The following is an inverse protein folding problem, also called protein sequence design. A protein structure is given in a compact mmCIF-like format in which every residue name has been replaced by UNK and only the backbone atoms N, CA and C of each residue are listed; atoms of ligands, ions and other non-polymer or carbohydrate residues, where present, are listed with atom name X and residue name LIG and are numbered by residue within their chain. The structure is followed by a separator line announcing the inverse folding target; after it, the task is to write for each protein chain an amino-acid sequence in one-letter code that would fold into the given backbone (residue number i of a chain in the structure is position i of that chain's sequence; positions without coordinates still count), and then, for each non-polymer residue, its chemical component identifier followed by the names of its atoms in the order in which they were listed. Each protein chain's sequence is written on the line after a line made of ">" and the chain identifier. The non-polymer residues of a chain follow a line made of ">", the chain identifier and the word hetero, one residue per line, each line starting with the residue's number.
data_IF_696060665306
#
_entry.id   IF_696060665306
#
_cell.length_a   1.000
_cell.length_b   1.000
_cell.length_c   1.000
_cell.angle_alpha   90.00
_cell.angle_beta   90.00
_cell.angle_gamma   90.00
#
_symmetry.space_group_name_H-M   'P 1'
#
loop_
_entity.id
_entity.type
_entity.pdbx_description
1 polymer ?
#
# COMPACT_ATOMS: atom_id res chain seq x y z
N UNK A 1 -14.55 2.29 24.65
CA UNK A 1 -15.41 3.12 23.46
C UNK A 1 -15.64 4.70 24.14
N UNK A 2 -16.00 5.08 22.70
CA UNK A 2 -15.89 6.68 22.79
C UNK A 2 -17.26 7.13 22.32
N UNK A 3 -17.54 8.48 22.78
CA UNK A 3 -18.82 8.86 22.50
C UNK A 3 -18.22 9.63 20.77
N UNK A 4 -19.07 10.37 19.92
CA UNK A 4 -18.60 11.29 19.05
C UNK A 4 -17.55 12.47 19.17
N UNK A 5 -17.59 12.81 20.16
CA UNK A 5 -16.71 13.70 20.28
C UNK A 5 -15.30 13.66 20.91
N UNK A 6 -15.30 12.28 21.56
CA UNK A 6 -14.07 11.86 22.08
C UNK A 6 -13.15 10.70 20.79
N UNK A 7 -13.57 10.21 19.93
CA UNK A 7 -13.39 9.76 18.81
C UNK A 7 -13.00 11.24 17.88
N UNK A 8 -13.80 12.02 17.82
CA UNK A 8 -13.00 13.57 16.70
C UNK A 8 -11.51 13.96 17.50
N UNK A 9 -11.61 14.15 18.89
CA UNK A 9 -10.83 14.28 19.22
C UNK A 9 -9.45 13.11 19.21
N UNK A 10 -9.74 11.85 19.71
CA UNK A 10 -8.82 10.75 19.46
C UNK A 10 -8.20 10.38 18.03
N UNK A 11 -9.16 11.07 17.25
CA UNK A 11 -8.45 10.58 15.61
C UNK A 11 -8.09 12.00 14.52
N UNK A 12 -8.38 13.24 15.60
CA UNK A 12 -8.35 14.61 14.72
C UNK A 12 -9.06 15.11 13.38
N UNK A 13 -9.81 13.85 13.22
CA UNK A 13 -11.37 14.10 12.03
C UNK A 13 -12.82 14.79 12.77
N UNK A 14 -12.86 15.44 12.25
CA UNK A 14 -13.99 16.42 11.98
C UNK A 14 -15.63 15.40 12.89
N UNK A 15 -16.08 16.20 13.77
CA UNK A 15 -17.51 15.04 14.32
C UNK A 15 -18.47 15.12 12.72
N UNK A 16 -17.93 16.18 12.08
CA UNK A 16 -18.84 16.13 10.36
C UNK A 16 -18.33 15.14 9.52
N UNK A 17 -17.37 15.07 9.56
CA UNK A 17 -16.09 14.40 8.86
C UNK A 17 -16.81 12.77 9.05
N UNK A 18 -16.84 12.39 10.80
CA UNK A 18 -17.06 10.95 11.21
C UNK A 18 -18.58 10.89 10.78
N UNK A 19 -19.29 11.41 11.02
CA UNK A 19 -20.93 11.23 10.37
C UNK A 19 -20.97 11.06 8.70
N UNK A 20 -20.22 12.13 7.74
CA UNK A 20 -20.13 11.98 6.68
C UNK A 20 -19.54 10.35 5.86
N UNK A 21 -18.23 9.94 6.84
CA UNK A 21 -18.13 8.50 6.40
C UNK A 21 -18.76 7.51 6.74
N UNK A 22 -19.59 7.64 8.33
CA UNK A 22 -20.60 6.46 8.48
C UNK A 22 -21.74 6.28 7.45
N UNK A 23 -22.42 7.30 7.25
CA UNK A 23 -23.14 7.66 6.15
C UNK A 23 -22.88 7.19 4.61
N UNK A 24 -21.66 7.07 4.71
CA UNK A 24 -21.28 6.63 3.18
C UNK A 24 -20.83 5.35 3.20
N UNK A 25 -20.73 4.35 4.69
CA UNK A 25 -20.87 2.80 4.37
C UNK A 25 -19.00 2.85 4.56
N UNK A 26 -18.12 3.95 4.87
CA UNK A 26 -16.70 4.01 5.00
C UNK A 26 -16.56 3.26 6.39
N UNK A 27 -17.27 3.73 7.14
CA UNK A 27 -17.20 3.44 8.62
C UNK A 27 -18.35 2.82 9.05
N UNK A 28 -18.43 1.85 9.89
CA UNK A 28 -19.59 1.06 10.44
C UNK A 28 -20.47 2.18 11.22
N UNK A 29 -21.81 1.80 11.68
CA UNK A 29 -22.33 2.78 12.47
C UNK A 29 -22.61 2.54 13.57
N UNK A 30 -22.31 3.44 14.23
CA UNK A 30 -21.90 3.23 16.06
C UNK A 30 -22.32 2.43 16.50
N UNK A 31 -22.11 1.64 17.41
CA UNK A 31 -23.20 1.32 18.72
C UNK A 31 -23.70 2.27 19.71
N UNK A 32 -25.43 1.94 19.32
CA UNK A 32 -26.29 2.49 20.23
C UNK A 32 -26.56 2.05 21.59
N UNK A 33 -26.51 3.30 22.09
CA UNK A 33 -26.89 2.39 23.48
C UNK A 33 -27.52 4.25 24.48
N UNK A 34 -28.99 3.75 24.33
CA UNK A 34 -30.12 4.43 24.40
C UNK A 34 -30.31 5.87 23.58
N UNK A 35 -30.04 7.07 23.76
CA UNK A 35 -29.62 8.40 22.63
C UNK A 35 -28.28 8.52 22.05
N UNK A 36 -27.39 8.13 22.70
CA UNK A 36 -26.19 8.36 22.25
C UNK A 36 -25.21 7.20 21.24
N UNK A 37 -24.60 7.48 20.09
CA UNK A 37 -23.92 6.37 19.37
C UNK A 37 -22.38 6.72 19.99
N UNK A 38 -21.92 5.50 20.32
CA UNK A 38 -20.59 4.83 20.75
C UNK A 38 -19.30 4.14 19.52
N UNK A 39 -18.53 4.59 19.43
CA UNK A 39 -17.42 4.03 18.48
C UNK A 39 -16.11 3.71 19.43
N UNK A 40 -16.25 2.01 19.06
CA UNK A 40 -14.94 1.26 19.57
C UNK A 40 -13.78 1.47 18.98
N UNK A 41 -12.76 0.49 19.08
CA UNK A 41 -11.44 0.51 18.79
C UNK A 41 -11.43 0.30 17.15
N UNK A 42 -12.37 -0.61 16.96
CA UNK A 42 -12.43 -1.00 15.27
C UNK A 42 -13.57 0.52 14.31
N UNK A 43 -13.92 0.85 14.90
CA UNK A 43 -14.39 1.70 14.54
C UNK A 43 -13.35 3.19 14.19
N UNK A 44 -12.28 3.46 15.39
CA UNK A 44 -11.55 4.84 15.11
C UNK A 44 -9.94 3.70 14.15
N UNK A 45 -9.79 2.34 13.81
CA UNK A 45 -9.16 2.13 13.17
C UNK A 45 -9.25 2.00 11.80
N UNK A 46 -10.83 2.48 11.43
CA UNK A 46 -11.40 2.83 10.33
C UNK A 46 -11.32 4.05 9.58
N UNK A 47 -11.60 4.82 10.94
CA UNK A 47 -11.61 6.36 10.58
C UNK A 47 -10.37 7.04 10.33
N UNK A 48 -8.79 6.14 11.13
CA UNK A 48 -7.75 6.25 10.66
C UNK A 48 -7.59 6.01 9.32
N UNK A 49 -8.11 4.91 9.00
CA UNK A 49 -7.56 3.88 7.51
C UNK A 49 -7.90 4.91 6.54
N UNK A 50 -9.18 5.59 6.84
CA UNK A 50 -9.96 6.58 5.68
C UNK A 50 -9.12 7.74 5.30
N UNK A 51 -8.46 8.40 6.83
CA UNK A 51 -8.14 9.51 6.60
C UNK A 51 -6.61 9.38 6.51
N UNK A 52 -5.95 8.18 6.40
CA UNK A 52 -4.39 8.12 5.75
C UNK A 52 -4.72 7.99 4.12
N UNK A 53 -5.48 7.17 4.14
CA UNK A 53 -6.04 6.71 2.36
C UNK A 53 -6.16 8.57 1.58
N UNK A 54 -7.00 9.02 2.46
CA UNK A 54 -7.07 10.28 1.93
C UNK A 54 -5.69 11.18 1.75
N UNK A 55 -4.94 11.03 2.46
CA UNK A 55 -3.37 11.62 3.02
C UNK A 55 -2.62 11.46 1.75
N UNK A 56 -2.89 10.42 1.25
CA UNK A 56 -2.05 9.77 0.42
C UNK A 56 -2.98 10.20 -1.65
N UNK A 57 -3.60 11.09 -1.44
CA UNK A 57 -4.64 11.27 -2.69
C UNK A 57 -5.75 10.32 -3.05
N UNK A 58 -6.04 9.18 -2.54
CA UNK A 58 -7.14 8.34 -2.72
C UNK A 58 -8.09 9.18 -2.72
N UNK A 59 -9.12 8.72 -4.08
CA UNK A 59 -10.52 9.42 -4.01
C UNK A 59 -11.46 8.60 -3.21
N UNK A 60 -12.66 9.64 -2.80
CA UNK A 60 -13.09 8.87 -1.54
C UNK A 60 -14.27 7.78 -2.17
N UNK A 61 -14.44 7.06 -3.67
CA UNK A 61 -15.14 6.64 -4.76
C UNK A 61 -14.16 5.07 -4.64
N UNK A 62 -12.94 5.77 -4.42
CA UNK A 62 -11.31 4.51 -4.44
C UNK A 62 -11.47 3.55 -3.22
N UNK A 63 -11.77 4.87 -1.98
CA UNK A 63 -11.59 4.09 -0.56
C UNK A 63 -12.87 3.57 -0.40
N UNK A 64 -14.22 4.33 -0.79
CA UNK A 64 -15.54 3.68 -0.10
C UNK A 64 -15.39 1.76 -0.89
N UNK A 65 -14.90 1.45 -2.79
CA UNK A 65 -14.78 0.33 -3.25
C UNK A 65 -13.12 -0.38 -2.33
N UNK A 66 -12.48 -0.03 -1.80
CA UNK A 66 -11.61 -0.63 -0.85
C UNK A 66 -12.13 -1.01 0.36
N UNK A 67 -12.48 -0.41 1.39
CA UNK A 67 -13.30 -0.55 2.63
C UNK A 67 -14.39 -1.19 2.35
N UNK A 68 -15.24 -1.70 1.25
CA UNK A 68 -16.01 -2.67 1.42
C UNK A 68 -15.55 -3.76 1.45
N UNK A 69 -14.11 -3.99 0.92
CA UNK A 69 -13.97 -5.87 0.85
C UNK A 69 -13.38 -6.04 2.36
N UNK A 70 -13.30 -4.60 3.50
CA UNK A 70 -12.75 -5.15 4.38
C UNK A 70 -13.97 -5.90 5.74
N UNK A 71 -14.28 -6.59 6.65
CA UNK A 71 -15.26 -7.53 7.33
C UNK A 71 -15.66 -5.91 8.21
N UNK A 72 -16.87 -5.37 8.75
CA UNK A 72 -17.18 -5.00 9.50
C UNK A 72 -16.70 -5.11 10.91
N UNK A 73 -16.74 -6.40 11.07
CA UNK A 73 -16.04 -6.90 12.66
C UNK A 73 -14.78 -6.94 12.48
N UNK A 74 -13.37 -6.50 11.33
CA UNK A 74 -12.03 -6.49 11.41
C UNK A 74 -11.48 -5.88 12.48
N UNK A 75 -10.66 -6.57 13.09
CA UNK A 75 -10.28 -6.01 14.05
C UNK A 75 -8.94 -4.54 13.65
N UNK A 76 -8.87 -3.83 14.83
CA UNK A 76 -7.73 -2.81 15.05
C UNK A 76 -6.33 -3.53 13.68
N UNK A 77 -5.84 -4.59 14.35
CA UNK A 77 -4.95 -5.45 13.75
C UNK A 77 -5.22 -5.34 12.23
N UNK A 78 -6.72 -6.25 11.98
CA UNK A 78 -6.67 -6.26 10.72
C UNK A 78 -6.27 -5.06 9.39
N UNK A 79 -7.50 -3.82 9.96
CA UNK A 79 -7.40 -2.56 9.27
C UNK A 79 -5.90 -2.04 9.48
N UNK A 80 -4.60 -2.17 10.31
CA UNK A 80 -3.29 -1.79 10.54
C UNK A 80 -2.86 -2.66 9.73
N UNK A 81 -2.73 -4.02 9.01
CA UNK A 81 -2.25 -4.70 8.25
C UNK A 81 -2.76 -3.94 6.48
N UNK A 82 -3.87 -3.36 6.49
CA UNK A 82 -4.42 -2.97 5.42
C UNK A 82 -3.94 -1.38 5.13
N UNK A 83 -3.08 -0.69 5.96
CA UNK A 83 -2.41 0.13 6.19
C UNK A 83 -1.07 0.04 5.63
N UNK A 84 -0.44 -1.27 6.36
CA UNK A 84 0.50 -1.01 6.24
C UNK A 84 1.43 -1.45 4.75
N UNK A 85 0.32 -2.33 4.13
CA UNK A 85 0.21 -2.34 2.88
C UNK A 85 0.09 -1.32 1.29
N UNK A 86 -0.42 -0.15 1.83
CA UNK A 86 -0.79 0.64 1.51
C UNK A 86 -0.01 2.04 1.34
N UNK A 87 -0.05 2.17 2.28
CA UNK A 87 1.09 3.63 2.75
C UNK A 87 2.08 3.56 1.87
N UNK A 88 2.20 4.24 1.39
CA UNK A 88 3.31 4.68 0.24
C UNK A 88 5.14 4.88 1.27
N UNK A 89 5.84 4.23 1.45
CA UNK A 89 6.77 4.45 2.04
C UNK A 89 6.98 6.03 1.92
N UNK A 90 7.42 6.90 2.85
CA UNK A 90 7.46 8.23 2.88
C UNK A 90 8.38 8.63 1.59
N UNK A 91 8.57 9.53 0.89
CA UNK A 91 9.18 10.25 -0.71
C UNK A 91 10.37 10.39 -0.33
N UNK A 92 11.62 9.07 0.03
CA UNK A 92 13.21 9.69 -0.22
C UNK A 92 13.24 9.22 -1.46
N UNK A 93 13.19 9.93 -2.99
CA UNK A 93 13.75 9.67 -4.06
C UNK A 93 12.83 9.18 -4.96
N UNK A 94 11.41 9.30 -4.84
CA UNK A 94 10.90 9.06 -6.54
C UNK A 94 11.70 9.43 -7.43
N UNK A 95 12.22 8.84 -8.33
CA UNK A 95 12.65 8.52 -9.41
C UNK A 95 11.57 8.57 -10.51
N UNK A 96 10.73 9.78 -11.18
CA UNK A 96 10.67 9.72 -12.28
C UNK A 96 11.23 9.54 -13.68
N UNK A 97 11.32 8.13 -14.16
CA UNK A 97 11.64 7.10 -14.99
C UNK A 97 11.67 8.54 -15.99
N UNK A 98 10.97 8.44 -16.45
CA UNK A 98 10.00 9.44 -17.71
C UNK A 98 10.98 10.65 -17.73
N UNK A 99 10.91 11.27 -16.42
CA UNK A 99 11.60 13.01 -16.27
C UNK A 99 13.02 12.71 -16.68
N UNK A 100 13.61 11.74 -15.67
CA UNK A 100 14.98 11.12 -15.96
C UNK A 100 15.59 10.98 -17.21
N UNK A 101 15.13 10.21 -18.19
CA UNK A 101 15.28 9.78 -19.26
C UNK A 101 15.04 10.73 -20.31
N UNK A 102 14.39 12.14 -20.08
CA UNK A 102 13.74 13.29 -21.00
C UNK A 102 15.30 13.91 -20.80
N UNK A 103 15.64 14.28 -19.33
CA UNK A 103 16.53 14.71 -18.94
C UNK A 103 17.94 14.38 -19.70
N UNK A 104 17.94 13.08 -19.95
CA UNK A 104 19.18 12.45 -20.55
C UNK A 104 18.99 12.82 -22.14
N UNK A 105 18.04 13.06 -22.53
CA UNK A 105 17.88 13.82 -24.08
C UNK A 105 17.36 12.15 -24.81
N UNK A 106 16.46 11.21 -24.19
CA UNK A 106 15.28 10.62 -24.73
C UNK A 106 14.94 11.09 -24.75
N UNK A 107 13.88 10.60 -26.89
CA UNK A 107 12.91 11.07 -27.02
C UNK A 107 11.61 10.67 -26.16
N UNK A 108 10.71 11.97 -25.80
CA UNK A 108 9.17 11.53 -24.64
C UNK A 108 9.04 10.67 -25.07
N UNK A 109 8.47 10.11 -25.94
CA UNK A 109 7.98 8.47 -26.63
C UNK A 109 7.77 7.21 -26.47
N UNK A 110 9.47 7.76 -26.34
CA UNK A 110 10.46 6.35 -25.80
C UNK A 110 10.05 6.26 -24.71
N UNK A 111 10.72 7.34 -23.81
CA UNK A 111 11.03 7.40 -22.09
C UNK A 111 9.24 6.79 -21.45
N UNK A 112 8.39 7.45 -22.23
CA UNK A 112 7.01 6.80 -21.78
C UNK A 112 6.68 5.64 -21.97
N UNK A 113 7.18 4.85 -22.98
CA UNK A 113 7.18 3.60 -23.23
C UNK A 113 7.56 2.55 -22.47
N UNK A 114 9.35 3.45 -21.79
CA UNK A 114 10.23 2.99 -20.93
C UNK A 114 9.22 2.83 -19.54
N UNK A 115 9.13 3.95 -19.20
CA UNK A 115 7.92 4.56 -17.61
C UNK A 115 6.87 3.19 -17.69
N UNK A 116 6.35 3.13 -18.86
CA UNK A 116 4.76 1.87 -19.17
C UNK A 116 5.48 0.54 -18.66
N UNK A 117 6.66 0.18 -18.79
CA UNK A 117 7.44 -0.88 -18.90
C UNK A 117 7.62 -1.51 -17.40
N UNK A 118 8.27 -0.29 -16.65
CA UNK A 118 8.54 -0.18 -15.26
C UNK A 118 7.57 -0.06 -14.42
N UNK A 119 6.66 0.65 -14.71
CA UNK A 119 5.00 0.83 -14.06
C UNK A 119 4.25 -0.65 -13.86
N UNK A 120 4.34 -1.19 -15.38
CA UNK A 120 3.28 -2.45 -15.54
C UNK A 120 4.18 -3.88 -14.35
N UNK A 121 5.32 -3.77 -14.60
CA UNK A 121 5.93 -4.69 -14.03
C UNK A 121 6.00 -4.50 -12.22
N UNK A 122 6.51 -2.96 -12.05
CA UNK A 122 6.60 -2.72 -10.52
C UNK A 122 5.40 -3.16 -9.60
N UNK A 123 3.92 -2.86 -10.26
CA UNK A 123 2.87 -3.23 -9.77
C UNK A 123 2.67 -4.79 -9.75
N UNK A 124 3.40 -5.91 -10.88
CA UNK A 124 2.45 -6.98 -10.69
C UNK A 124 4.06 -7.55 -9.62
N UNK A 125 4.99 -6.82 -9.24
CA UNK A 125 5.98 -7.23 -7.89
C UNK A 125 5.48 -7.61 -6.78
N UNK A 126 4.88 -5.94 -6.96
CA UNK A 126 4.20 -5.56 -5.32
C UNK A 126 3.00 -6.60 -5.15
N UNK A 127 1.89 -6.89 -6.17
CA UNK A 127 0.98 -7.83 -5.87
C UNK A 127 1.21 -9.32 -5.71
N UNK A 128 2.29 -9.54 -6.14
CA UNK A 128 3.40 -10.91 -5.61
C UNK A 128 4.32 -11.09 -4.67
N UNK A 129 4.59 -9.86 -4.26
CA UNK A 129 5.21 -10.09 -2.75
C UNK A 129 4.02 -9.63 -2.16
N UNK A 130 2.83 -8.72 -1.60
CA UNK A 130 2.08 -8.77 -1.24
C UNK A 130 1.13 -10.39 -0.89
N UNK A 131 1.02 -10.94 -1.94
CA UNK A 131 0.44 -12.42 -2.04
C UNK A 131 1.13 -13.05 -0.92
N UNK A 132 2.74 -13.08 -1.26
CA UNK A 132 3.40 -14.16 -0.67
C UNK A 132 3.38 -13.48 1.01
N UNK A 133 3.50 -12.23 1.19
CA UNK A 133 3.46 -11.74 3.12
C UNK A 133 1.99 -12.24 3.45
N UNK A 134 0.95 -12.58 2.64
CA UNK A 134 -0.48 -12.08 3.09
C UNK A 134 -0.73 -13.91 2.97
N UNK A 135 -0.28 -15.28 2.57
CA UNK A 135 -0.48 -16.57 2.65
C UNK A 135 0.80 -16.99 3.46
N UNK A 136 2.43 -16.43 3.35
CA UNK A 136 3.08 -16.97 4.16
C UNK A 136 3.80 -16.51 5.14
N UNK A 137 3.91 -15.36 5.71
CA UNK A 137 4.62 -14.53 6.12
C UNK A 137 3.62 -14.42 7.74
N UNK A 138 2.08 -13.84 7.16
CA UNK A 138 1.89 -13.09 7.99
C UNK A 138 0.90 -14.55 8.64
N UNK A 139 0.80 -16.03 8.41
CA UNK A 139 0.01 -17.21 9.13
C UNK A 139 1.19 -17.47 10.33
N UNK A 140 2.43 -17.49 9.64
CA UNK A 140 3.64 -17.86 10.61
C UNK A 140 4.19 -16.98 11.80
N UNK A 141 4.07 -15.90 10.83
CA UNK A 141 4.30 -14.63 12.13
C UNK A 141 3.40 -14.69 13.21
N UNK A 142 1.92 -14.49 13.12
CA UNK A 142 0.99 -14.79 13.97
C UNK A 142 0.92 -15.33 15.43
N UNK A 143 1.00 -17.13 14.45
CA UNK A 143 1.33 -17.99 15.06
C UNK A 143 2.11 -18.18 16.03
N UNK A 144 3.23 -17.38 15.88
CA UNK A 144 4.25 -17.60 16.62
C UNK A 144 4.21 -16.29 18.21
N UNK A 145 3.00 -15.64 17.90
CA UNK A 145 2.64 -14.36 18.83
C UNK A 145 3.35 -13.25 18.31
N UNK A 146 3.71 -12.73 17.48
CA UNK A 146 3.92 -11.56 16.82
C UNK A 146 2.91 -10.41 16.81
N UNK A 147 3.16 -9.24 16.96
CA UNK A 147 1.87 -8.08 17.23
C UNK A 147 2.62 -7.57 15.77
N UNK A 148 0.97 -7.09 14.80
CA UNK A 148 0.95 -6.05 13.61
C UNK A 148 2.33 -4.70 13.79
N UNK A 149 2.73 -4.27 14.95
CA UNK A 149 3.59 -3.21 14.81
C UNK A 149 4.93 -4.06 14.48
N UNK A 150 5.27 -5.14 15.24
CA UNK A 150 6.31 -6.34 14.59
C UNK A 150 6.75 -6.60 13.33
N UNK A 151 5.14 -6.90 12.85
CA UNK A 151 5.23 -7.25 11.33
C UNK A 151 5.51 -6.02 10.50
N UNK A 152 4.76 -4.86 10.67
CA UNK A 152 5.51 -3.50 9.83
C UNK A 152 6.83 -3.35 10.23
N UNK A 153 7.43 -3.54 11.35
CA UNK A 153 9.22 -2.99 11.47
C UNK A 153 9.65 -3.73 10.52
N UNK A 154 9.61 -5.59 10.49
CA UNK A 154 9.92 -6.46 10.02
C UNK A 154 9.78 -6.18 8.52
N UNK A 155 8.40 -5.74 7.77
CA UNK A 155 8.34 -5.30 6.85
C UNK A 155 9.25 -3.67 6.13
N UNK A 156 9.60 -2.63 7.20
CA UNK A 156 10.16 -1.52 7.01
C UNK A 156 11.77 -2.44 6.98
N UNK A 157 12.06 -3.21 7.63
CA UNK A 157 13.53 -3.87 7.32
C UNK A 157 13.88 -4.54 6.21
N UNK A 158 12.90 -5.58 5.72
CA UNK A 158 12.79 -5.74 4.48
C UNK A 158 12.88 -5.47 3.17
N UNK A 159 12.18 -4.32 3.33
CA UNK A 159 12.31 -3.14 2.27
C UNK A 159 13.35 -2.79 1.24
N UNK A 160 14.47 -2.56 2.28
CA UNK A 160 15.74 -2.73 1.55
C UNK A 160 15.98 -3.71 0.71
N UNK A 161 15.93 -4.92 1.69
CA UNK A 161 16.67 -5.93 0.81
C UNK A 161 16.11 -6.08 -0.31
N UNK A 162 14.44 -6.08 -0.53
CA UNK A 162 13.71 -6.49 -1.67
C UNK A 162 14.05 -5.64 -2.73
N UNK A 163 14.31 -4.47 -2.40
CA UNK A 163 14.53 -3.30 -3.63
C UNK A 163 16.46 -4.13 -3.63
N UNK A 164 16.70 -4.26 -2.98
CA UNK A 164 18.38 -4.80 -3.52
C UNK A 164 18.54 -5.92 -4.10
N UNK A 165 17.50 -7.11 -3.88
CA UNK A 165 17.29 -8.09 -4.38
C UNK A 165 16.71 -7.98 -6.29
N UNK A 166 15.62 -6.66 -6.19
CA UNK A 166 15.16 -6.88 -7.48
C UNK A 166 15.92 -6.13 -8.31
N UNK A 167 16.94 -5.13 -8.00
CA UNK A 167 17.96 -4.60 -8.76
C UNK A 167 19.05 -5.56 -8.95
N UNK A 168 19.88 -6.51 -8.26
CA UNK A 168 20.37 -7.55 -8.64
C UNK A 168 19.32 -8.88 -10.01
N UNK A 169 18.55 -8.79 -9.55
CA UNK A 169 18.00 -9.88 -10.15
C UNK A 169 17.11 -8.90 -11.92
N UNK A 170 17.32 -7.79 -11.68
CA UNK A 170 17.07 -7.43 -13.34
C UNK A 170 18.69 -7.00 -13.81
N UNK A 171 19.69 -6.90 -12.90
CA UNK A 171 20.89 -7.02 -13.87
C UNK A 171 21.31 -7.97 -14.25
N UNK A 172 21.37 -8.84 -13.55
CA UNK A 172 21.64 -10.43 -14.05
C UNK A 172 20.42 -10.65 -15.49
N UNK A 173 19.37 -10.38 -15.48
CA UNK A 173 18.25 -10.54 -16.48
C UNK A 173 18.71 -9.58 -17.79
N UNK A 174 19.70 -8.26 -17.65
CA UNK A 174 20.17 -7.30 -18.83
C UNK A 174 21.25 -7.86 -19.24
N UNK A 175 22.33 -8.74 -18.18
CA UNK A 175 23.45 -9.58 -18.61
C UNK A 175 22.87 -10.73 -19.70
N UNK A 176 22.00 -11.18 -19.35
CA UNK A 176 21.83 -12.19 -19.86
C UNK A 176 21.50 -12.00 -21.32
N UNK A 177 20.45 -10.94 -21.40
CA UNK A 177 20.06 -10.35 -22.24
C UNK A 177 21.07 -9.72 -23.43
N UNK A 178 22.11 -9.52 -23.10
CA UNK A 178 23.09 -8.89 -23.76
C UNK A 178 23.98 -9.60 -24.15
N UNK A 179 24.25 -10.69 -23.67
CA UNK A 179 25.42 -12.17 -24.25
C UNK A 179 24.11 -12.44 -25.23
N UNK A 180 22.80 -13.13 -25.18
CA UNK A 180 21.94 -13.48 -25.87
C UNK A 180 22.01 -12.54 -27.73
N UNK A 181 22.04 -11.06 -27.54
CA UNK A 181 22.60 -10.35 -28.80
C UNK A 181 23.45 -10.47 -29.63
N UNK A 182 24.81 -10.44 -28.67
CA UNK A 182 26.26 -10.58 -28.84
C UNK A 182 26.49 -11.98 -29.53
N UNK A 183 25.65 -13.10 -29.01
CA UNK A 183 25.78 -14.40 -29.44
C UNK A 183 24.84 -14.40 -30.93
N UNK A 184 24.00 -14.23 -31.05
CA UNK A 184 22.98 -14.15 -32.37
C UNK A 184 23.67 -13.00 -33.26
N UNK A 185 24.32 -12.13 -33.15
CA UNK A 185 24.96 -11.51 -34.12
C UNK A 185 26.32 -11.95 -34.30
N UNK A 186 26.96 -13.17 -33.71
CA UNK A 186 28.49 -13.49 -34.48
C UNK A 186 28.13 -14.72 -35.51
N UNK A 187 27.24 -14.88 -36.02
CA UNK A 187 26.98 -15.89 -37.01
C UNK A 187 27.35 -15.06 -38.23
N UNK A 188 28.67 -15.97 -38.76
CA UNK A 188 29.11 -15.21 -40.23
C UNK A 188 28.12 -16.21 -41.11
N UNK A 189 27.56 -15.23 -42.21
CA UNK A 189 27.20 -15.16 -43.38
C UNK A 189 27.87 -16.37 -44.26
#
# INVERSE_FOLDING_TARGET
>A
MLTLEEASERTGISVRNIRFYTSRGLVPPPLRQGRSGFYSAEHLARLDLVRELQGHGFTLAAIEKYVARIPADATPSDIALHLALLAPVPDEGRIDIQDGLVGLGVPASAAEAVADVYARHGQQVADELSEIVRTRLWPEYRDSGGTVEGLRELVHRLKPLTIAGLVAAYEKAMDESADSYVRRGARPY
#
